data_IF_663716950567
#
_entry.id   IF_663716950567
#
_cell.length_a   1.000
_cell.length_b   1.000
_cell.length_c   1.000
_cell.angle_alpha   90.00
_cell.angle_beta   90.00
_cell.angle_gamma   90.00
#
_symmetry.space_group_name_H-M   'P 1'
#
loop_
_entity.id
_entity.type
_entity.pdbx_description
1 polymer ?
#
# COMPACT_ATOMS: atom_id res chain seq x y z
N UNK A 1 10.15 15.59 1.12
CA UNK A 1 10.13 14.48 1.62
C UNK A 1 9.69 13.59 0.60
N UNK A 2 10.21 12.55 -0.10
CA UNK A 2 9.97 11.52 -1.36
C UNK A 2 9.27 10.07 -0.19
N UNK A 3 8.29 9.86 -0.78
CA UNK A 3 7.73 8.44 -0.55
C UNK A 3 7.32 7.46 -1.54
N UNK A 4 7.75 6.00 -1.60
CA UNK A 4 7.36 4.94 -2.04
C UNK A 4 6.14 3.98 -1.54
N UNK A 5 5.18 4.22 -2.19
CA UNK A 5 4.68 3.45 -1.52
C UNK A 5 4.24 2.04 -2.48
N UNK A 6 4.60 0.90 -1.70
CA UNK A 6 5.00 -0.47 -1.82
C UNK A 6 3.74 -0.87 -1.80
N UNK A 7 3.15 -1.87 -2.90
CA UNK A 7 1.70 -1.78 -3.49
C UNK A 7 1.85 -3.62 -3.76
N UNK A 8 1.50 -4.63 -3.20
CA UNK A 8 2.25 -5.92 -3.04
C UNK A 8 0.46 -6.28 -3.80
N UNK A 9 0.39 -7.19 -5.09
CA UNK A 9 -0.79 -7.67 -5.80
C UNK A 9 -0.82 -8.87 -5.69
N UNK A 10 -1.97 -9.70 -5.76
CA UNK A 10 -2.70 -11.00 -6.23
C UNK A 10 -4.07 -11.42 -6.42
N UNK A 11 -3.86 -11.47 -7.60
CA UNK A 11 -5.55 -11.58 -8.05
C UNK A 11 -6.03 -10.73 -7.43
N UNK A 12 -5.84 -9.38 -7.72
CA UNK A 12 -6.38 -8.02 -7.62
C UNK A 12 -7.53 -7.56 -9.01
N UNK A 13 -7.64 -8.26 -9.89
CA UNK A 13 -8.64 -7.57 -11.17
C UNK A 13 -9.72 -6.96 -11.23
N UNK A 14 -10.48 -7.43 -10.44
CA UNK A 14 -11.96 -6.87 -9.79
C UNK A 14 -11.82 -5.25 -9.44
N UNK A 15 -10.77 -4.89 -8.35
CA UNK A 15 -10.80 -4.06 -7.71
C UNK A 15 -9.92 -2.61 -7.93
N UNK A 16 -8.92 -3.48 -9.02
CA UNK A 16 -7.50 -3.05 -9.03
C UNK A 16 -8.01 -1.27 -9.85
N UNK A 17 -9.16 -1.13 -10.91
CA UNK A 17 -9.30 0.31 -11.54
C UNK A 17 -9.86 1.12 -10.67
N UNK A 18 -11.04 0.39 -9.18
CA UNK A 18 -11.14 1.36 -8.27
C UNK A 18 -10.16 1.96 -7.31
N UNK A 19 -8.80 1.01 -6.85
CA UNK A 19 -7.41 1.52 -6.01
C UNK A 19 -6.95 1.95 -7.03
N UNK A 20 -6.55 2.03 -8.25
CA UNK A 20 -5.83 2.63 -9.07
C UNK A 20 -6.23 4.53 -8.91
N UNK A 21 -7.83 4.56 -9.13
CA UNK A 21 -8.39 5.92 -8.92
C UNK A 21 -8.15 6.08 -7.61
N UNK A 22 -8.33 5.91 -7.00
CA UNK A 22 -8.17 6.49 -5.21
C UNK A 22 -6.19 6.60 -5.25
N UNK A 23 -5.30 6.33 -5.95
CA UNK A 23 -4.04 6.07 -5.81
C UNK A 23 -4.02 7.15 -6.76
N UNK A 24 -4.19 7.41 -7.75
CA UNK A 24 -4.17 9.27 -8.63
C UNK A 24 -4.47 10.02 -7.83
N UNK A 25 -5.77 10.64 -6.71
CA UNK A 25 -6.12 10.99 -6.07
C UNK A 25 -5.05 11.83 -4.95
N UNK A 26 -4.31 10.33 -4.16
CA UNK A 26 -3.43 10.63 -3.90
C UNK A 26 -2.06 11.04 -4.02
N UNK A 27 -1.34 10.98 -5.19
CA UNK A 27 -0.56 11.69 -6.10
C UNK A 27 -0.68 12.85 -6.42
N UNK A 28 -2.16 13.55 -6.38
CA UNK A 28 -2.10 14.58 -6.31
C UNK A 28 -1.43 16.05 -5.11
N UNK A 29 -1.83 14.93 -3.85
CA UNK A 29 -1.67 15.56 -2.77
C UNK A 29 -0.06 15.40 -2.23
N UNK A 30 0.69 14.66 -2.53
CA UNK A 30 1.68 14.38 -1.79
C UNK A 30 2.83 14.25 -3.53
N UNK A 31 3.42 15.63 -4.17
CA UNK A 31 4.41 15.44 -5.15
C UNK A 31 5.27 14.63 -5.76
N UNK A 32 6.15 14.26 -4.31
CA UNK A 32 7.35 13.33 -4.75
C UNK A 32 6.55 12.05 -4.24
N UNK A 33 5.91 11.23 -4.76
CA UNK A 33 5.31 9.61 -4.77
C UNK A 33 5.68 9.37 -5.63
N UNK A 34 6.25 7.96 -5.84
CA UNK A 34 5.65 6.86 -6.95
C UNK A 34 4.96 5.37 -6.02
N UNK A 35 4.85 4.64 -7.07
CA UNK A 35 3.81 3.30 -6.89
C UNK A 35 4.78 2.37 -7.25
N UNK A 36 4.97 1.19 -6.30
CA UNK A 36 5.46 0.36 -6.46
C UNK A 36 4.43 -1.08 -6.52
N UNK A 37 4.05 -1.38 -7.68
CA UNK A 37 3.39 -2.45 -7.69
C UNK A 37 4.14 -3.80 -7.81
N UNK A 38 4.18 -4.67 -7.18
CA UNK A 38 4.75 -6.08 -6.92
C UNK A 38 3.70 -7.26 -7.09
N UNK A 39 3.66 -7.63 -8.46
CA UNK A 39 2.73 -9.16 -8.42
C UNK A 39 3.26 -10.44 -8.38
N UNK A 40 2.46 -10.60 -7.39
CA UNK A 40 2.82 -11.61 -6.39
C UNK A 40 2.39 -13.03 -7.69
N UNK A 41 2.62 -13.17 -8.50
CA UNK A 41 2.19 -14.75 -9.46
C UNK A 41 0.27 -14.20 -9.37
N UNK A 42 0.19 -13.54 -10.13
CA UNK A 42 -1.53 -13.42 -10.03
C UNK A 42 -1.91 -13.98 -11.74
N UNK A 43 -2.65 -14.60 -12.11
CA UNK A 43 -3.35 -15.32 -12.90
C UNK A 43 -4.17 -14.93 -13.34
N UNK A 44 -5.20 -13.49 -13.29
CA UNK A 44 -6.64 -13.23 -13.38
C UNK A 44 -6.44 -11.97 -14.29
N UNK A 45 -5.12 -12.07 -14.11
CA UNK A 45 -5.18 -10.61 -15.61
C UNK A 45 -4.46 -9.35 -15.19
N UNK A 46 -4.01 -9.78 -13.52
CA UNK A 46 -3.87 -8.04 -12.39
C UNK A 46 -2.77 -7.40 -13.46
N UNK A 47 -1.40 -8.29 -13.48
CA UNK A 47 -0.31 -8.39 -13.85
C UNK A 47 -0.57 -7.28 -15.63
N UNK A 48 -1.21 -7.92 -16.30
CA UNK A 48 -1.22 -7.64 -17.69
C UNK A 48 -2.00 -6.17 -17.72
N UNK A 49 -3.00 -6.28 -17.08
CA UNK A 49 -3.67 -4.94 -16.62
C UNK A 49 -3.08 -3.78 -16.29
N UNK A 50 -1.84 -4.08 -14.90
CA UNK A 50 -0.60 -3.32 -14.28
C UNK A 50 -0.29 -2.79 -15.86
N UNK A 51 0.66 -3.69 -16.64
CA UNK A 51 1.43 -3.33 -17.18
C UNK A 51 1.10 -2.37 -18.39
N UNK A 52 -0.53 -2.38 -18.78
CA UNK A 52 -1.27 -1.41 -19.67
C UNK A 52 -0.89 0.07 -18.98
N UNK A 53 -1.66 -0.32 -18.15
CA UNK A 53 -2.00 1.27 -16.81
C UNK A 53 -0.64 1.70 -16.92
N UNK A 54 0.49 1.21 -16.39
CA UNK A 54 1.38 1.85 -16.20
C UNK A 54 2.62 2.51 -17.34
N UNK A 55 2.07 1.84 -18.07
CA UNK A 55 2.75 2.40 -19.68
C UNK A 55 2.77 3.61 -19.57
N UNK A 56 4.00 4.54 -19.58
CA UNK A 56 4.03 6.07 -19.96
C UNK A 56 4.00 7.11 -18.45
N UNK A 57 3.78 6.11 -17.59
CA UNK A 57 3.30 6.95 -16.29
C UNK A 57 4.84 6.51 -15.37
N UNK A 58 5.92 7.63 -15.25
CA UNK A 58 6.96 6.97 -15.14
C UNK A 58 7.18 7.33 -13.05
N UNK A 59 5.75 7.39 -12.78
CA UNK A 59 5.65 7.22 -11.38
C UNK A 59 5.28 6.29 -10.74
N UNK A 60 5.08 5.28 -11.61
CA UNK A 60 4.64 3.74 -11.23
C UNK A 60 5.64 2.96 -11.90
N UNK A 61 6.12 1.73 -11.00
CA UNK A 61 6.93 1.01 -11.17
C UNK A 61 5.83 -0.98 -11.15
N UNK A 62 5.83 -1.33 -11.85
CA UNK A 62 5.55 -2.51 -12.38
C UNK A 62 6.37 -3.88 -11.61
N UNK A 63 6.77 -4.34 -10.98
CA UNK A 63 7.59 -5.44 -10.90
C UNK A 63 7.23 -7.15 -11.18
N UNK A 64 7.53 -8.33 -11.29
CA UNK A 64 7.03 -9.54 -10.95
C UNK A 64 7.67 -9.94 -9.88
N UNK A 65 7.46 -10.42 -8.67
CA UNK A 65 7.49 -11.05 -7.50
C UNK A 65 8.88 -12.33 -7.92
N UNK A 66 9.86 -12.27 -7.12
CA UNK A 66 10.83 -13.40 -7.61
C UNK A 66 10.38 -14.73 -6.54
N UNK A 67 9.91 -14.67 -5.39
CA UNK A 67 9.57 -15.74 -4.62
C UNK A 67 8.45 -15.32 -4.10
N UNK A 68 7.32 -16.64 -4.10
CA UNK A 68 5.82 -16.41 -4.31
C UNK A 68 5.52 -16.05 -2.39
N UNK A 69 4.67 -14.97 -1.88
CA UNK A 69 4.30 -14.36 -0.96
C UNK A 69 4.44 -13.37 -0.51
N UNK A 70 3.32 -12.71 0.42
CA UNK A 70 3.36 -11.22 0.57
C UNK A 70 4.62 -10.53 1.47
N UNK A 71 5.35 -11.01 1.92
CA UNK A 71 6.41 -10.81 2.79
C UNK A 71 8.13 -10.46 1.87
N UNK A 72 7.88 -11.72 0.74
CA UNK A 72 8.83 -11.68 -0.42
C UNK A 72 8.16 -9.98 -1.26
N UNK A 73 7.34 -10.15 -1.35
CA UNK A 73 6.65 -8.94 -2.65
C UNK A 73 7.10 -7.82 -1.49
N UNK A 74 6.96 -7.46 -0.66
CA UNK A 74 7.69 -6.35 0.26
C UNK A 74 8.94 -6.21 0.28
N UNK A 75 9.50 -6.96 0.81
CA UNK A 75 11.36 -6.65 0.64
C UNK A 75 11.64 -6.46 -0.84
N UNK A 76 10.54 -6.93 -2.00
CA UNK A 76 11.40 -6.82 -3.81
C UNK A 76 10.87 -5.25 -3.45
N UNK A 77 9.66 -4.89 -3.46
CA UNK A 77 9.45 -3.51 -3.55
C UNK A 77 9.81 -2.87 -2.43
N UNK A 78 10.51 -2.72 -1.11
CA UNK A 78 11.45 -1.84 -0.96
C UNK A 78 12.83 -1.74 -1.28
N UNK A 79 13.41 -2.80 -1.92
CA UNK A 79 14.83 -3.05 -2.69
C UNK A 79 14.56 -2.03 -4.31
N UNK A 80 13.50 -2.39 -4.64
CA UNK A 80 13.12 -1.76 -5.91
C UNK A 80 13.24 -0.24 -6.16
N UNK A 81 12.26 0.49 -4.13
CA UNK A 81 11.97 1.45 -4.05
C UNK A 81 13.12 2.85 -4.43
N UNK A 82 12.82 3.67 -4.94
CA UNK A 82 13.59 4.93 -5.27
C UNK A 82 14.01 6.21 -4.30
N UNK A 83 12.70 6.00 -3.14
CA UNK A 83 12.76 7.11 -2.45
C UNK A 83 13.32 6.51 -1.08
N UNK A 84 13.83 7.44 -0.03
CA UNK A 84 14.31 7.36 1.15
C UNK A 84 13.18 6.52 2.27
N UNK A 85 11.76 6.96 2.39
CA UNK A 85 10.44 6.69 3.06
C UNK A 85 9.22 5.96 2.08
N UNK A 86 9.35 4.68 2.74
CA UNK A 86 8.55 3.63 1.80
C UNK A 86 7.36 3.38 3.02
N UNK A 87 5.98 3.40 2.81
CA UNK A 87 4.93 2.84 3.13
C UNK A 87 4.08 1.61 2.62
N UNK A 88 4.29 0.70 3.23
CA UNK A 88 3.41 -0.65 2.87
C UNK A 88 1.67 0.06 2.29
N UNK A 89 0.95 -0.45 1.58
CA UNK A 89 -0.77 -0.10 1.31
C UNK A 89 -1.26 -1.46 0.39
N UNK A 90 -2.00 -2.20 0.84
CA UNK A 90 -2.79 -3.30 0.40
C UNK A 90 -3.74 -2.97 -0.79
N UNK A 91 -3.67 -3.28 -1.90
CA UNK A 91 -4.31 -3.29 -2.87
C UNK A 91 -5.55 -3.58 -2.94
N UNK A 92 -6.23 -4.43 -2.07
CA UNK A 92 -7.52 -4.80 -1.67
C UNK A 92 -8.21 -3.28 -0.96
N UNK A 93 -7.63 -2.43 -0.93
CA UNK A 93 -8.19 -1.30 0.20
C UNK A 93 -8.33 -1.33 1.64
N UNK A 94 -7.80 -2.59 2.36
CA UNK A 94 -8.07 -2.49 3.74
C UNK A 94 -7.06 -1.51 4.44
N UNK A 95 -6.24 -0.69 3.70
CA UNK A 95 -5.90 0.55 4.23
C UNK A 95 -6.34 1.84 3.96
N UNK A 96 -6.58 2.41 4.78
CA UNK A 96 -7.06 3.81 4.36
C UNK A 96 -6.13 5.16 3.65
N UNK A 97 -6.21 5.31 2.35
CA UNK A 97 -5.81 6.42 1.99
C UNK A 97 -5.20 7.58 2.90
N UNK A 98 -6.28 8.00 3.83
CA UNK A 98 -6.31 9.12 4.13
C UNK A 98 -5.02 8.90 5.45
N UNK A 99 -5.03 7.21 6.04
CA UNK A 99 -3.74 7.22 6.77
C UNK A 99 -2.37 7.61 5.98
N UNK A 100 -2.40 7.11 4.84
CA UNK A 100 -1.05 7.00 4.32
C UNK A 100 -0.83 8.70 4.10
N UNK A 101 -1.50 9.87 4.25
CA UNK A 101 -1.83 10.98 4.28
C UNK A 101 -0.84 11.55 5.72
N UNK A 102 -1.31 11.10 6.77
CA UNK A 102 -1.58 10.92 8.09
C UNK A 102 0.24 10.77 8.49
N UNK A 103 0.63 9.37 8.02
CA UNK A 103 1.60 9.15 8.03
C UNK A 103 2.84 10.09 7.62
N UNK A 104 2.67 10.57 6.39
CA UNK A 104 3.59 11.34 5.52
C UNK A 104 3.66 12.83 6.51
N UNK A 105 2.71 13.00 6.66
CA UNK A 105 2.67 14.38 7.96
C UNK A 105 3.49 14.25 8.70
N UNK A 106 3.44 13.39 9.42
CA UNK A 106 3.79 13.40 10.97
C UNK A 106 5.05 13.24 10.64
N UNK A 107 6.15 11.97 9.65
CA UNK A 107 7.26 12.07 9.76
C UNK A 107 7.80 13.37 9.23
N UNK A 108 7.31 14.50 8.23
CA UNK A 108 7.51 15.32 7.62
C UNK A 108 7.67 16.40 9.00
N UNK A 109 6.94 16.17 9.66
CA UNK A 109 6.89 17.38 10.66
C UNK A 109 7.40 16.53 12.24
N UNK A 110 7.79 15.55 12.71
CA UNK A 110 8.36 15.61 13.89
C UNK A 110 9.78 14.46 13.61
N UNK A 111 10.53 14.69 12.51
CA UNK A 111 11.66 13.50 12.01
C UNK A 111 12.11 12.14 12.97
N UNK A 112 10.39 11.87 12.87
CA UNK A 112 10.12 10.72 13.57
C UNK A 112 10.95 9.61 12.33
N UNK A 113 11.65 8.23 12.67
CA UNK A 113 12.28 7.29 11.44
C UNK A 113 11.08 6.25 11.14
N UNK A 114 9.88 6.15 11.60
CA UNK A 114 9.11 5.44 11.78
C UNK A 114 7.48 5.37 12.12
N UNK A 115 6.19 5.40 11.17
CA UNK A 115 4.91 5.54 12.40
C UNK A 115 4.41 4.02 11.69
N UNK A 116 3.67 3.52 12.63
CA UNK A 116 3.05 2.65 12.77
C UNK A 116 1.59 2.39 12.77
N UNK A 117 0.81 2.26 11.85
CA UNK A 117 -0.53 1.72 12.13
C UNK A 117 -1.31 1.04 12.87
N UNK A 118 -1.98 0.90 13.79
CA UNK A 118 -2.66 -0.15 14.71
C UNK A 118 -4.28 -0.24 14.78
N UNK A 119 -4.48 -1.57 13.85
CA UNK A 119 -6.00 -1.77 13.73
C UNK A 119 -6.86 -1.25 14.99
N UNK A 120 -6.42 -1.74 16.28
CA UNK A 120 -7.19 -2.57 16.89
C UNK A 120 -7.04 -1.34 18.56
N UNK A 121 -6.29 -0.12 18.13
CA UNK A 121 -6.09 0.73 19.33
C UNK A 121 -7.46 1.32 19.71
N UNK A 122 -7.90 2.14 20.85
CA UNK A 122 -8.83 2.29 20.97
C UNK A 122 -9.59 3.76 20.18
N UNK A 123 -10.60 3.53 19.90
CA UNK A 123 -11.21 4.71 18.88
C UNK A 123 -10.76 3.99 17.45
N UNK A 124 -10.21 3.47 17.11
CA UNK A 124 -9.81 2.47 15.73
C UNK A 124 -11.47 2.26 15.10
N UNK A 125 -11.75 2.10 13.49
CA UNK A 125 -12.75 1.94 13.27
C UNK A 125 -12.45 0.91 12.40
N UNK A 126 -12.97 -0.47 13.22
CA UNK A 126 -12.76 -1.40 12.06
C UNK A 126 -13.83 -2.20 11.56
N UNK A 127 -14.17 -2.33 9.81
CA UNK A 127 -15.61 -2.84 9.55
C UNK A 127 -15.19 -4.12 9.10
N UNK A 128 -16.41 -4.77 9.09
CA UNK A 128 -16.19 -6.06 8.88
C UNK A 128 -15.86 -7.13 9.80
N UNK A 129 -15.43 -6.59 11.12
CA UNK A 129 -14.89 -7.48 11.80
C UNK A 129 -15.08 -8.30 13.05
N UNK A 130 -15.30 -9.90 13.10
CA UNK A 130 -15.95 -10.43 14.35
C UNK A 130 -16.01 -9.62 15.31
N UNK A 131 -17.02 -9.51 16.37
CA UNK A 131 -17.06 -8.81 17.40
C UNK A 131 -15.84 -9.34 18.59
N UNK A 132 -16.26 -10.65 19.13
CA UNK A 132 -15.10 -11.65 19.41
C UNK A 132 -14.06 -11.24 19.04
N UNK A 133 -13.65 -11.31 17.94
CA UNK A 133 -12.34 -11.58 17.47
C UNK A 133 -11.47 -9.73 18.18
N UNK A 134 -12.59 -8.86 17.71
CA UNK A 134 -12.30 -7.84 17.63
C UNK A 134 -12.04 -6.98 19.28
N UNK A 135 -12.96 -7.81 20.51
CA UNK A 135 -12.52 -7.48 21.80
C UNK A 135 -11.09 -8.34 22.52
N UNK A 136 -11.13 -8.95 21.80
CA UNK A 136 -9.67 -9.94 22.58
C UNK A 136 -8.47 -9.73 21.48
N UNK A 137 -8.41 -8.85 20.52
CA UNK A 137 -7.54 -7.73 19.89
C UNK A 137 -7.27 -6.89 20.62
N UNK A 138 -8.49 -6.25 21.04
CA UNK A 138 -8.16 -4.70 21.80
C UNK A 138 -7.52 -4.81 23.20
N UNK A 139 -8.07 -5.98 23.62
CA UNK A 139 -7.45 -6.29 24.99
C UNK A 139 -5.74 -6.51 25.42
N UNK A 140 -5.23 -7.35 24.29
CA UNK A 140 -4.13 -8.05 23.90
C UNK A 140 -3.26 -6.93 23.31
N UNK A 141 -3.73 -5.68 23.26
CA UNK A 141 -2.48 -4.48 21.98
C UNK A 141 -3.30 -2.99 23.19
#
# INVERSE_FOLDING_TARGET
>A
MTLSLIIPVHNEIDQLDYTLKKLIKLKTKINQLEFVFIDDFSTDGTFKFLKKYSKNKKFIKLIRNKKKGLGSAIQEGIKKSKFDYVCIFMCDMSDDIKDVIKYYKLINKKKIDAVLGSRFVYKSKVKNYPLIKLVINRIAN
#
